data_IF_719949226694
#
_entry.id   IF_719949226694
#
_cell.length_a   1.000
_cell.length_b   1.000
_cell.length_c   1.000
_cell.angle_alpha   90.00
_cell.angle_beta   90.00
_cell.angle_gamma   90.00
#
_symmetry.space_group_name_H-M   'P 1'
#
loop_
_entity.id
_entity.type
_entity.pdbx_description
1 polymer ?
#
# COMPACT_ATOMS: atom_id res chain seq x y z
N UNK A 1 -16.73 -30.65 -19.03
CA UNK A 1 -15.90 -29.40 -19.45
C UNK A 1 -15.81 -27.88 -18.27
N UNK A 2 -14.77 -27.88 -17.95
CA UNK A 2 -14.42 -27.15 -16.80
C UNK A 2 -14.21 -26.06 -16.83
N UNK A 3 -15.19 -25.04 -15.96
CA UNK A 3 -14.92 -23.56 -16.18
C UNK A 3 -14.55 -23.27 -15.05
N UNK A 4 -13.40 -23.43 -14.49
CA UNK A 4 -12.54 -22.95 -13.53
C UNK A 4 -12.45 -21.17 -13.61
N UNK A 5 -13.10 -20.61 -12.93
CA UNK A 5 -13.28 -19.00 -13.00
C UNK A 5 -11.88 -18.50 -12.70
N UNK A 6 -11.24 -17.76 -13.14
CA UNK A 6 -9.70 -17.20 -13.29
C UNK A 6 -9.93 -16.37 -11.81
N UNK A 7 -10.53 -16.83 -11.15
CA UNK A 7 -10.03 -15.92 -9.79
C UNK A 7 -8.51 -16.10 -9.79
N UNK A 8 -7.77 -15.23 -10.44
CA UNK A 8 -6.05 -14.97 -10.41
C UNK A 8 -5.96 -14.77 -8.59
N UNK A 9 -4.96 -15.96 -8.09
CA UNK A 9 -5.05 -15.69 -6.86
C UNK A 9 -3.83 -14.40 -6.82
N UNK A 10 -4.60 -13.63 -6.44
CA UNK A 10 -3.81 -12.03 -5.99
C UNK A 10 -2.30 -12.50 -5.19
N UNK A 11 -1.48 -13.14 -5.66
CA UNK A 11 -0.18 -13.65 -5.48
C UNK A 11 0.58 -13.52 -3.99
N UNK A 12 0.52 -13.94 -3.25
CA UNK A 12 0.64 -13.81 -1.98
C UNK A 12 1.44 -12.40 -1.57
N UNK A 13 2.65 -12.44 -2.30
CA UNK A 13 3.26 -11.29 -2.85
C UNK A 13 2.64 -10.09 -3.13
N UNK A 14 1.61 -9.98 -4.07
CA UNK A 14 0.20 -8.52 -4.29
C UNK A 14 -0.05 -8.28 -2.91
N UNK A 15 -1.29 -9.01 -2.30
CA UNK A 15 -1.34 -9.59 -1.05
C UNK A 15 -0.88 -8.52 0.36
N UNK A 16 0.61 -8.85 0.55
CA UNK A 16 1.64 -8.64 1.02
C UNK A 16 2.03 -7.19 1.04
N UNK A 17 2.18 -6.80 -0.48
CA UNK A 17 2.06 -5.21 -0.65
C UNK A 17 0.97 -4.55 -0.68
N UNK A 18 0.01 -4.74 -0.84
CA UNK A 18 -1.10 -4.35 -0.14
C UNK A 18 -1.54 -3.95 0.96
N UNK A 19 -1.29 -4.60 2.04
CA UNK A 19 -0.92 -5.04 3.34
C UNK A 19 -0.15 -3.60 4.24
N UNK A 20 1.10 -3.83 3.43
CA UNK A 20 2.24 -3.23 4.03
C UNK A 20 1.93 -1.55 3.52
N UNK A 21 1.35 -1.50 2.09
CA UNK A 21 0.84 -0.16 1.80
C UNK A 21 0.04 0.38 2.49
N UNK A 22 -1.57 -0.02 2.99
CA UNK A 22 -2.11 0.10 4.12
C UNK A 22 -1.63 0.23 5.58
N UNK A 23 -1.28 -0.18 6.06
CA UNK A 23 -0.31 0.21 7.47
C UNK A 23 0.47 1.20 7.01
N UNK A 24 1.49 1.48 6.41
CA UNK A 24 2.64 2.69 5.99
C UNK A 24 1.35 3.72 5.77
N UNK A 25 -0.16 4.00 5.06
CA UNK A 25 -0.66 4.73 4.94
C UNK A 25 -1.08 5.05 6.51
N UNK A 26 -1.51 4.24 7.52
CA UNK A 26 -2.19 4.53 8.83
C UNK A 26 -1.26 5.15 9.41
N UNK A 27 0.01 4.55 9.52
CA UNK A 27 1.45 5.04 10.45
C UNK A 27 1.58 6.53 9.78
N UNK A 28 1.52 7.15 8.75
CA UNK A 28 2.09 8.17 8.03
C UNK A 28 0.92 9.42 8.36
N UNK A 29 -0.40 8.84 8.37
CA UNK A 29 -1.82 9.68 8.58
C UNK A 29 -1.48 9.86 9.93
N UNK A 30 -1.07 9.00 10.73
CA UNK A 30 -0.96 9.23 12.49
C UNK A 30 0.49 10.39 12.75
N UNK A 31 1.20 10.22 12.13
CA UNK A 31 2.50 11.22 11.98
C UNK A 31 1.88 12.41 11.48
N UNK A 32 1.55 12.73 10.50
CA UNK A 32 0.79 13.91 10.03
C UNK A 32 0.05 14.32 9.85
N UNK A 33 -0.89 14.06 11.25
CA UNK A 33 -2.63 14.28 11.63
C UNK A 33 -3.53 14.60 10.51
N UNK A 34 -3.14 14.14 9.61
CA UNK A 34 -4.20 13.31 8.50
C UNK A 34 -4.87 12.74 8.79
N UNK A 35 -6.62 13.03 8.11
CA UNK A 35 -7.45 11.89 8.26
C UNK A 35 -7.57 11.23 7.28
N UNK A 36 -7.17 10.08 7.32
CA UNK A 36 -7.36 8.85 5.89
C UNK A 36 -8.86 8.30 6.60
N UNK A 37 -9.77 8.43 5.22
CA UNK A 37 -10.63 7.42 5.56
C UNK A 37 -10.38 5.91 6.19
N UNK A 38 -11.01 5.29 6.86
CA UNK A 38 -10.68 3.85 7.38
C UNK A 38 -11.31 3.48 5.74
N UNK A 39 -11.94 3.47 5.12
CA UNK A 39 -12.25 3.04 3.41
C UNK A 39 -11.64 3.70 2.42
N UNK A 40 -10.20 4.20 2.85
CA UNK A 40 -9.05 3.95 1.41
C UNK A 40 -8.45 2.92 1.61
N UNK A 41 -9.54 2.47 0.19
CA UNK A 41 -8.58 1.31 -0.35
C UNK A 41 -7.59 1.76 -1.24
N UNK A 42 -6.52 1.00 -0.47
CA UNK A 42 -4.53 1.18 -1.14
C UNK A 42 -5.07 0.12 -2.50
N UNK A 43 -4.99 -0.04 -3.24
CA UNK A 43 -5.41 -0.18 -4.52
C UNK A 43 -3.81 -0.64 -5.37
N UNK A 44 -3.51 -1.59 -5.99
CA UNK A 44 -2.07 -1.86 -6.97
C UNK A 44 -1.66 -0.26 -7.45
N UNK A 45 -2.78 0.35 -8.06
CA UNK A 45 -3.38 1.74 -8.99
C UNK A 45 -2.57 2.71 -7.76
N UNK A 46 -3.04 2.67 -6.81
CA UNK A 46 -2.50 3.83 -5.79
C UNK A 46 -1.25 3.76 -4.92
N UNK A 47 -0.57 2.09 -5.00
CA UNK A 47 0.86 2.30 -4.48
C UNK A 47 1.63 3.13 -5.13
N UNK A 48 1.62 3.45 -6.21
CA UNK A 48 2.70 4.88 -6.48
C UNK A 48 2.43 5.97 -5.66
N UNK A 49 1.25 6.61 -5.66
CA UNK A 49 0.99 7.77 -5.21
C UNK A 49 1.17 7.58 -3.31
N UNK A 50 1.03 6.20 -3.31
CA UNK A 50 1.29 6.21 -1.70
C UNK A 50 2.83 6.15 -1.14
N UNK A 51 3.51 5.61 -2.27
CA UNK A 51 5.07 5.82 -2.07
C UNK A 51 5.57 7.41 -2.15
N UNK A 52 5.04 8.21 -3.62
CA UNK A 52 5.50 9.39 -3.29
C UNK A 52 4.88 9.84 -2.07
N UNK A 53 3.99 9.91 -1.09
CA UNK A 53 3.42 10.64 -0.09
C UNK A 53 4.12 10.23 1.02
N UNK A 54 4.94 8.39 1.23
CA UNK A 54 5.74 8.09 1.97
C UNK A 54 7.13 8.84 1.96
N UNK A 55 7.24 9.14 0.59
CA UNK A 55 8.94 9.90 0.48
C UNK A 55 8.79 11.30 0.75
N UNK A 56 7.47 11.79 0.43
CA UNK A 56 7.54 13.15 0.97
C UNK A 56 7.29 14.00 2.14
N UNK A 57 6.36 13.16 3.22
CA UNK A 57 5.91 13.34 4.70
C UNK A 57 6.31 12.29 5.38
N UNK A 58 6.75 11.22 4.97
CA UNK A 58 7.73 9.61 6.05
C UNK A 58 8.90 10.00 6.54
N UNK A 59 10.09 10.71 5.69
CA UNK A 59 10.86 11.20 5.96
C UNK A 59 12.28 9.75 5.86
N UNK A 60 12.43 9.57 7.18
CA UNK A 60 14.20 8.63 6.86
C UNK A 60 12.66 6.98 6.68
N UNK A 61 11.98 7.06 7.32
CA UNK A 61 10.99 6.03 7.70
C UNK A 61 10.51 5.63 6.20
N UNK A 62 9.58 6.37 5.98
CA UNK A 62 9.13 6.93 4.56
C UNK A 62 9.57 6.06 3.51
N UNK A 63 11.32 6.58 3.26
CA UNK A 63 12.24 6.29 2.06
C UNK A 63 12.11 4.60 2.49
N UNK A 64 12.15 4.24 3.62
CA UNK A 64 12.79 2.46 3.51
C UNK A 64 11.36 1.64 3.62
N UNK A 65 10.02 2.51 3.76
CA UNK A 65 8.55 1.79 3.51
C UNK A 65 8.55 1.77 1.88
N UNK A 66 8.89 3.23 1.45
CA UNK A 66 8.55 3.01 0.07
C UNK A 66 9.57 1.77 -0.93
N UNK A 67 10.43 2.05 -0.41
CA UNK A 67 12.16 0.97 -1.27
C UNK A 67 10.93 -0.48 -0.66
N UNK A 68 10.28 -1.04 -0.23
CA UNK A 68 9.79 -2.44 0.24
C UNK A 68 8.80 -2.29 -0.81
N UNK A 69 7.74 -1.35 -0.63
CA UNK A 69 6.70 -1.46 -1.60
C UNK A 69 7.15 -1.18 -3.12
N UNK A 70 8.42 -0.84 -3.66
CA UNK A 70 8.63 -1.07 -4.96
C UNK A 70 9.27 -2.07 -5.40
N UNK A 71 10.28 -3.27 -4.55
CA UNK A 71 10.19 -4.31 -4.36
C UNK A 71 9.62 -5.46 -5.07
#
# INVERSE_FOLDING_TARGET
>A
MNTVNMTQPISEQCQRRLELARQAVQELSGQANWYVSEHWAVTEDEIPAVIKKLRLYGGAWGYKVAAELTS
#
